data_IF_725086718672
#
_entry.id   IF_725086718672
#
_cell.length_a   1.000
_cell.length_b   1.000
_cell.length_c   1.000
_cell.angle_alpha   90.00
_cell.angle_beta   90.00
_cell.angle_gamma   90.00
#
_symmetry.space_group_name_H-M   'P 1'
#
loop_
_entity.id
_entity.type
_entity.pdbx_description
1 polymer ?
#
# COMPACT_ATOMS: atom_id res chain seq x y z
N UNK A 1 -15.51 2.68 -14.17
CA UNK A 1 -14.93 1.57 -13.87
C UNK A 1 -14.06 1.51 -14.91
N UNK A 2 -13.93 1.35 -16.45
CA UNK A 2 -13.16 1.25 -17.71
C UNK A 2 -12.56 2.11 -17.84
N UNK A 3 -13.01 3.54 -17.59
CA UNK A 3 -12.41 5.12 -17.82
C UNK A 3 -11.07 4.99 -16.74
N UNK A 4 -11.67 4.93 -14.99
CA UNK A 4 -10.86 4.75 -14.68
C UNK A 4 -9.51 4.27 -14.79
N UNK A 5 -10.05 2.49 -14.78
CA UNK A 5 -9.06 1.49 -15.24
C UNK A 5 -8.01 2.08 -16.52
N UNK A 6 -8.14 2.11 -17.73
CA UNK A 6 -7.57 2.90 -18.76
C UNK A 6 -6.85 3.92 -18.27
N UNK A 7 -6.86 4.88 -17.31
CA UNK A 7 -6.23 5.82 -16.97
C UNK A 7 -5.02 5.63 -16.20
N UNK A 8 -5.50 4.70 -14.88
CA UNK A 8 -4.54 3.51 -14.23
C UNK A 8 -3.72 3.17 -15.18
N UNK A 9 -4.05 2.26 -15.96
CA UNK A 9 -3.22 1.65 -17.37
C UNK A 9 -2.06 2.76 -17.79
N UNK A 10 -2.58 4.13 -18.46
CA UNK A 10 -2.09 4.72 -18.78
C UNK A 10 -1.08 5.55 -18.22
N UNK A 11 -1.42 6.10 -16.72
CA UNK A 11 -0.39 6.76 -15.79
C UNK A 11 0.59 5.61 -15.30
N UNK A 12 0.61 4.46 -15.50
CA UNK A 12 1.29 3.75 -14.83
C UNK A 12 2.59 3.58 -15.10
N UNK A 13 2.75 4.35 -16.76
CA UNK A 13 4.00 4.11 -17.36
C UNK A 13 5.14 5.54 -17.01
N UNK A 14 5.00 5.82 -15.68
CA UNK A 14 5.49 6.86 -14.67
C UNK A 14 7.00 6.50 -14.21
N UNK A 15 7.99 6.95 -13.88
CA UNK A 15 9.15 7.22 -12.84
C UNK A 15 8.26 6.59 -11.20
N UNK A 16 9.47 5.83 -10.39
CA UNK A 16 9.63 5.82 -9.10
C UNK A 16 8.75 6.85 -9.01
N UNK A 17 7.71 7.29 -7.54
CA UNK A 17 7.23 8.31 -7.16
C UNK A 17 6.28 8.13 -6.34
N UNK A 18 5.32 9.26 -5.64
CA UNK A 18 4.25 9.27 -5.25
C UNK A 18 2.69 9.48 -5.82
N UNK A 19 1.88 9.07 -6.09
CA UNK A 19 0.92 8.93 -6.84
C UNK A 19 -0.37 9.06 -5.65
N UNK A 20 -1.76 9.56 -6.04
CA UNK A 20 -3.02 9.26 -5.55
C UNK A 20 -3.97 8.98 -6.45
N UNK A 21 -5.06 8.20 -6.57
CA UNK A 21 -6.08 7.77 -6.90
C UNK A 21 -6.96 7.80 -5.91
N UNK A 22 -7.73 8.92 -6.44
CA UNK A 22 -9.23 9.51 -5.82
C UNK A 22 -10.60 9.11 -6.39
N UNK A 23 -10.81 8.08 -6.00
CA UNK A 23 -11.93 7.25 -6.69
C UNK A 23 -13.05 6.81 -5.30
N UNK A 24 -14.60 7.26 -5.85
CA UNK A 24 -15.24 7.36 -4.86
C UNK A 24 -15.57 5.93 -4.67
N UNK A 25 -16.35 5.34 -3.20
CA UNK A 25 -16.66 3.94 -3.18
C UNK A 25 -17.34 3.61 -4.23
N UNK A 26 -17.37 2.42 -4.93
CA UNK A 26 -17.56 1.32 -5.78
C UNK A 26 -17.26 1.88 -6.97
N UNK A 27 -16.52 2.64 -7.10
CA UNK A 27 -16.01 2.95 -8.49
C UNK A 27 -14.82 1.92 -8.86
N UNK A 28 -14.38 0.77 -8.37
CA UNK A 28 -13.57 -0.30 -8.81
C UNK A 28 -12.07 0.31 -8.60
N UNK A 29 -12.01 0.70 -6.94
CA UNK A 29 -10.40 1.30 -6.81
C UNK A 29 -9.50 0.49 -6.64
N UNK A 30 -9.86 -0.82 -6.33
CA UNK A 30 -9.11 -1.86 -5.70
C UNK A 30 -8.39 -2.47 -7.06
N UNK A 31 -8.73 -2.61 -7.77
CA UNK A 31 -8.51 -3.42 -8.82
C UNK A 31 -8.17 -2.56 -9.87
N UNK A 32 -8.20 -1.15 -10.01
CA UNK A 32 -7.82 -0.53 -11.00
C UNK A 32 -6.10 0.28 -10.70
N UNK A 33 -6.18 0.23 -8.61
CA UNK A 33 -5.07 0.33 -8.28
C UNK A 33 -3.64 -0.78 -8.58
N UNK A 34 -4.77 -2.07 -8.07
CA UNK A 34 -3.44 -3.16 -8.93
C UNK A 34 -3.21 -2.99 -10.07
N UNK A 35 -3.94 -3.00 -10.96
CA UNK A 35 -3.66 -2.65 -12.48
C UNK A 35 -2.44 -1.88 -12.86
N UNK A 36 -2.37 -0.23 -11.96
CA UNK A 36 -1.41 0.30 -11.83
C UNK A 36 -0.66 -0.09 -11.40
N UNK A 37 -0.29 -0.69 -9.99
CA UNK A 37 0.83 -1.21 -9.33
C UNK A 37 1.63 -1.82 -10.39
N UNK A 38 0.85 -2.82 -10.61
CA UNK A 38 1.74 -4.07 -11.64
C UNK A 38 2.17 -3.64 -12.88
N UNK A 39 1.35 -2.79 -13.60
CA UNK A 39 2.50 -2.01 -14.67
C UNK A 39 3.54 -1.60 -14.06
N UNK A 40 3.37 -0.99 -13.36
CA UNK A 40 4.41 0.51 -12.79
C UNK A 40 5.73 -0.15 -12.60
N UNK A 41 5.18 -1.89 -11.46
CA UNK A 41 6.38 -2.34 -11.06
C UNK A 41 7.06 -3.23 -11.99
N UNK A 42 6.50 -3.80 -13.32
CA UNK A 42 6.93 -4.02 -14.27
C UNK A 42 7.96 -3.21 -15.47
N UNK A 43 7.17 -1.86 -15.19
CA UNK A 43 7.63 -0.58 -15.97
C UNK A 43 9.01 -0.21 -15.32
N UNK A 44 9.23 0.00 -13.99
CA UNK A 44 10.30 0.21 -13.34
C UNK A 44 11.48 -0.69 -12.59
N UNK A 45 10.85 -2.24 -12.65
CA UNK A 45 11.54 -3.07 -12.66
C UNK A 45 11.49 -3.64 -10.99
N UNK A 46 10.57 -3.22 -10.19
CA UNK A 46 10.10 -3.73 -9.02
C UNK A 46 9.26 -4.76 -8.85
N UNK A 47 9.70 -5.42 -8.01
CA UNK A 47 9.90 -6.85 -7.18
C UNK A 47 8.68 -7.32 -6.58
N UNK A 48 7.81 -6.29 -5.99
CA UNK A 48 6.57 -6.21 -5.23
C UNK A 48 5.43 -5.57 -4.76
N UNK A 49 4.73 -5.67 -4.84
CA UNK A 49 3.03 -4.99 -4.62
C UNK A 49 3.06 -5.52 -2.52
N UNK A 50 3.18 -4.37 -1.96
CA UNK A 50 2.26 -4.62 -0.54
C UNK A 50 1.43 -3.47 -0.69
N UNK A 51 -0.09 -4.20 -0.15
CA UNK A 51 -0.97 -3.38 -0.37
C UNK A 51 -1.66 -3.57 1.37
N UNK A 52 -1.46 -2.66 1.16
CA UNK A 52 -1.69 -2.09 3.08
C UNK A 52 -2.98 -1.27 3.08
N UNK A 53 -4.09 -2.15 4.10
CA UNK A 53 -5.61 -1.61 3.88
C UNK A 53 -5.87 -1.81 5.63
N UNK A 54 -6.57 -0.35 6.06
CA UNK A 54 -6.78 -0.26 7.51
C UNK A 54 -7.87 -1.30 7.97
N UNK A 55 -8.53 -2.03 7.64
CA UNK A 55 -9.57 -3.06 8.34
C UNK A 55 -9.24 -4.56 7.55
N UNK A 56 -9.20 -5.38 8.90
CA UNK A 56 -8.94 -6.60 8.54
C UNK A 56 -9.68 -7.63 7.92
N UNK A 57 -11.66 -7.36 8.35
CA UNK A 57 -12.58 -7.82 7.11
C UNK A 57 -11.82 -7.69 5.66
N UNK A 58 -11.87 -6.51 5.23
CA UNK A 58 -11.39 -6.16 3.97
C UNK A 58 -9.81 -6.76 3.72
N UNK A 59 -9.18 -7.40 4.04
CA UNK A 59 -7.98 -7.81 3.62
C UNK A 59 -8.27 -9.54 3.37
N UNK A 60 -8.94 -9.71 4.04
CA UNK A 60 -9.53 -11.54 4.05
C UNK A 60 -10.43 -11.72 2.88
N UNK A 61 -11.17 -10.70 2.31
CA UNK A 61 -11.87 -10.88 1.29
C UNK A 61 -11.01 -10.15 -0.08
N UNK A 62 -10.11 -8.91 -0.40
CA UNK A 62 -9.18 -9.26 -1.03
C UNK A 62 -8.18 -9.92 -1.28
N UNK A 63 -7.50 -10.20 -0.29
CA UNK A 63 -6.61 -11.51 -0.29
C UNK A 63 -6.78 -12.71 -0.97
N UNK A 64 -8.55 -13.27 -0.72
CA UNK A 64 -9.31 -14.33 -1.48
C UNK A 64 -9.49 -13.98 -2.98
N UNK A 65 -9.85 -12.61 -3.32
CA UNK A 65 -10.04 -12.17 -5.07
C UNK A 65 -8.53 -12.52 -6.17
N UNK A 66 -7.80 -11.84 -4.78
CA UNK A 66 -6.55 -11.90 -5.41
C UNK A 66 -6.02 -13.03 -5.80
N UNK A 67 -5.86 -14.23 -4.50
CA UNK A 67 -5.36 -15.41 -4.75
C UNK A 67 -6.40 -16.32 -5.86
N UNK A 68 -7.47 -15.93 -6.17
CA UNK A 68 -8.47 -16.58 -7.95
C UNK A 68 -7.77 -15.85 -8.79
N UNK A 69 -7.04 -14.82 -8.54
CA UNK A 69 -6.44 -14.34 -10.19
C UNK A 69 -5.19 -14.67 -9.94
N UNK A 70 -4.31 -15.05 -9.26
CA UNK A 70 -2.74 -14.56 -9.37
C UNK A 70 -2.19 -16.24 -8.58
N UNK A 71 -2.99 -17.14 -7.89
CA UNK A 71 -3.22 -18.57 -7.53
C UNK A 71 -2.60 -18.05 -5.85
N UNK A 72 -2.58 -19.17 -5.04
CA UNK A 72 -2.34 -19.05 -3.90
C UNK A 72 -1.21 -18.94 -3.71
N UNK A 73 -0.25 -19.36 -4.23
CA UNK A 73 1.50 -19.27 -4.00
C UNK A 73 2.10 -17.81 -4.00
N UNK A 74 1.24 -16.69 -4.97
CA UNK A 74 1.49 -15.57 -5.32
C UNK A 74 1.39 -14.45 -3.88
N UNK A 75 0.06 -14.95 -3.68
CA UNK A 75 -0.54 -13.95 -2.51
C UNK A 75 -0.22 -14.31 -0.93
N UNK A 76 0.19 -13.41 -0.63
CA UNK A 76 0.56 -13.93 0.97
C UNK A 76 -0.57 -12.66 2.09
N UNK A 77 -1.58 -13.24 2.70
CA UNK A 77 -2.29 -12.51 3.72
C UNK A 77 -1.46 -12.32 5.08
N UNK A 78 -1.15 -11.20 5.60
CA UNK A 78 -0.50 -11.19 7.18
C UNK A 78 -1.46 -9.72 7.83
N UNK A 79 -2.08 -10.44 8.93
CA UNK A 79 -2.70 -9.40 9.87
C UNK A 79 -2.71 -9.94 11.20
N UNK A 80 -2.83 -9.73 12.19
CA UNK A 80 -3.18 -9.83 13.32
C UNK A 80 -3.69 -11.02 14.13
N UNK A 81 -4.88 -11.57 13.07
CA UNK A 81 -5.70 -12.69 13.01
C UNK A 81 -5.37 -13.64 12.59
N UNK A 82 -4.32 -13.62 11.76
CA UNK A 82 -3.83 -14.98 10.95
C UNK A 82 -2.51 -15.64 12.39
N UNK A 83 -3.05 -16.66 12.46
CA UNK A 83 -2.12 -17.34 13.08
C UNK A 83 -1.41 -18.54 12.74
N UNK A 84 -0.36 -18.53 12.35
CA UNK A 84 0.17 -20.02 11.68
C UNK A 84 -0.06 -21.34 12.59
N UNK A 85 -0.02 -20.95 14.04
CA UNK A 85 0.32 -21.59 15.34
C UNK A 85 -1.03 -22.96 15.03
N UNK A 86 -2.00 -22.19 14.19
CA UNK A 86 -3.52 -22.68 14.20
C UNK A 86 -3.70 -24.08 12.84
N UNK A 87 -2.45 -23.95 12.02
CA UNK A 87 -1.95 -24.60 10.87
C UNK A 87 -1.48 -26.18 11.43
N UNK A 88 -2.66 -27.07 11.03
CA UNK A 88 -2.39 -28.65 12.00
C UNK A 88 -1.24 -29.27 11.14
N UNK A 89 -0.58 -28.77 9.51
CA UNK A 89 0.41 -29.44 9.03
C UNK A 89 1.62 -28.64 9.32
N UNK A 90 2.28 -29.13 10.02
CA UNK A 90 3.98 -28.67 10.57
C UNK A 90 4.64 -27.87 9.14
N UNK A 91 4.67 -28.39 8.49
CA UNK A 91 5.61 -27.79 7.27
C UNK A 91 4.88 -26.84 6.64
N UNK A 92 3.15 -27.00 6.35
CA UNK A 92 2.78 -25.61 5.86
C UNK A 92 2.63 -24.15 6.94
N UNK A 93 2.74 -24.85 8.41
CA UNK A 93 2.88 -23.58 9.47
C UNK A 93 4.04 -23.10 9.34
N UNK A 94 4.98 -24.05 9.36
CA UNK A 94 6.12 -23.37 8.84
C UNK A 94 7.12 -22.34 8.07
N UNK A 95 6.26 -22.81 6.84
CA UNK A 95 6.41 -21.90 5.29
C UNK A 95 5.73 -20.64 5.75
N UNK A 96 4.44 -21.06 6.62
CA UNK A 96 3.54 -19.33 6.51
C UNK A 96 4.47 -18.75 7.93
N UNK A 97 5.20 -19.35 8.54
CA UNK A 97 5.87 -18.38 9.73
C UNK A 97 6.60 -17.69 9.22
N UNK A 98 7.59 -18.16 7.94
CA UNK A 98 8.63 -18.23 7.39
C UNK A 98 8.12 -16.79 6.29
N UNK A 99 7.31 -16.84 5.62
CA UNK A 99 6.71 -15.83 4.88
C UNK A 99 6.05 -14.41 5.70
N UNK A 100 5.17 -15.12 6.71
CA UNK A 100 5.19 -13.56 7.70
C UNK A 100 6.12 -12.76 8.10
N UNK A 101 7.36 -13.58 8.64
CA UNK A 101 8.04 -13.08 8.67
C UNK A 101 8.98 -12.17 7.98
N UNK A 102 9.34 -12.79 6.83
CA UNK A 102 10.05 -12.31 5.43
C UNK A 102 9.45 -11.34 4.80
N UNK A 103 8.16 -11.48 4.30
CA UNK A 103 7.17 -10.91 3.35
C UNK A 103 7.93 -11.43 1.69
N UNK A 104 8.21 -12.60 1.78
CA UNK A 104 8.71 -12.99 0.11
C UNK A 104 7.64 -13.84 -0.75
N UNK A 105 6.86 -12.88 -1.30
CA UNK A 105 5.80 -13.27 -1.30
C UNK A 105 5.82 -11.69 -3.09
N UNK A 106 5.33 -12.35 -3.98
CA UNK A 106 4.95 -11.05 -5.33
C UNK A 106 4.28 -10.30 -4.85
N UNK A 107 3.05 -10.57 -4.00
CA UNK A 107 1.73 -9.96 -4.00
C UNK A 107 1.51 -10.13 -1.96
N UNK A 108 1.60 -8.97 -1.31
CA UNK A 108 1.24 -9.01 0.08
C UNK A 108 0.15 -8.01 0.42
N UNK A 109 -1.01 -8.80 0.87
CA UNK A 109 -1.49 -8.09 1.69
C UNK A 109 -1.82 -7.87 3.32
N UNK A 110 -1.69 -6.51 3.90
CA UNK A 110 -1.57 -6.67 5.11
C UNK A 110 -2.02 -5.41 5.30
N UNK A 111 -1.99 -4.96 7.22
CA UNK A 111 -2.93 -4.14 7.78
C UNK A 111 -1.87 -2.56 7.78
N UNK A 112 -2.34 -1.68 7.76
CA UNK A 112 -1.39 -0.19 7.84
C UNK A 112 -0.39 -0.18 8.87
N UNK A 113 -0.80 -1.17 9.67
CA UNK A 113 -0.54 -1.14 11.48
C UNK A 113 0.92 -1.93 11.09
N UNK A 114 0.35 -3.42 10.58
CA UNK A 114 1.98 -4.34 10.01
C UNK A 114 3.10 -3.66 9.32
N UNK A 115 2.46 -3.04 8.74
CA UNK A 115 3.53 -2.33 7.55
C UNK A 115 4.20 -0.98 8.17
N UNK A 116 3.70 -0.43 9.23
CA UNK A 116 4.00 1.06 9.52
C UNK A 116 5.28 0.23 10.57
N UNK A 117 4.76 -0.84 11.50
CA UNK A 117 5.57 -1.84 12.67
C UNK A 117 6.48 -2.44 11.74
N UNK A 118 6.80 -2.58 10.91
CA UNK A 118 7.88 -3.25 9.77
C UNK A 118 8.88 -2.49 9.60
N UNK A 119 8.40 -0.81 9.17
CA UNK A 119 9.00 0.21 8.70
C UNK A 119 9.92 0.94 9.82
N UNK A 120 9.17 0.67 11.30
CA UNK A 120 9.53 1.38 12.45
C UNK A 120 10.31 0.70 13.44
N UNK A 121 10.18 -0.55 13.43
CA UNK A 121 10.64 -1.73 14.34
C UNK A 121 12.30 -1.68 14.69
N UNK A 122 12.16 -1.56 15.81
CA UNK A 122 13.92 -2.12 16.15
C UNK A 122 14.04 -3.34 16.40
N UNK A 123 13.08 -4.03 15.91
CA UNK A 123 13.40 -6.00 16.71
C UNK A 123 13.92 -6.50 15.47
N UNK A 124 15.15 -7.70 15.19
CA UNK A 124 15.42 -8.00 14.37
C UNK A 124 14.45 -8.88 13.61
N UNK A 125 13.31 -9.86 14.37
CA UNK A 125 12.55 -10.42 13.71
C UNK A 125 11.42 -9.82 13.07
N UNK A 126 10.78 -8.46 13.09
CA UNK A 126 10.61 -7.89 12.17
C UNK A 126 11.20 -6.56 11.59
N UNK A 127 12.36 -6.28 11.68
CA UNK A 127 13.14 -5.88 10.60
C UNK A 127 13.48 -7.07 9.26
N UNK A 128 13.20 -8.02 9.44
CA UNK A 128 13.56 -9.09 8.34
C UNK A 128 12.27 -8.62 7.26
N UNK A 129 11.29 -8.64 7.41
CA UNK A 129 10.59 -8.07 6.26
C UNK A 129 11.11 -6.33 5.34
N UNK A 130 11.76 -5.89 6.04
CA UNK A 130 12.76 -4.54 5.73
C UNK A 130 13.10 -4.66 4.12
N UNK A 131 14.19 -5.45 3.31
CA UNK A 131 14.34 -5.81 2.29
C UNK A 131 13.69 -6.54 1.66
N UNK A 132 12.49 -7.04 1.76
CA UNK A 132 11.63 -7.13 1.00
C UNK A 132 10.60 -5.75 0.66
N UNK A 133 10.67 -5.04 1.46
CA UNK A 133 10.16 -3.72 1.12
C UNK A 133 10.71 -2.75 0.19
N UNK A 134 11.93 -3.17 0.35
CA UNK A 134 12.61 -2.19 -0.84
C UNK A 134 12.43 -3.12 -2.36
N UNK A 135 12.28 -1.79 -2.93
CA UNK A 135 12.32 -2.32 -5.02
C UNK A 135 10.93 -2.79 -4.67
N UNK A 136 9.76 -2.30 -4.11
CA UNK A 136 8.33 -2.69 -4.11
C UNK A 136 7.35 -1.09 -4.41
N UNK A 137 6.39 -1.77 -5.06
CA UNK A 137 4.97 -0.88 -5.25
C UNK A 137 4.28 -0.94 -4.00
N UNK A 138 4.30 0.33 -2.84
CA UNK A 138 3.26 0.37 -1.85
C UNK A 138 1.53 0.78 -2.08
N UNK A 139 1.27 -0.01 -1.98
CA UNK A 139 -0.61 0.93 -1.86
C UNK A 139 -1.51 1.02 -0.40
N UNK A 140 -1.08 2.08 -0.38
CA UNK A 140 -2.04 2.67 1.09
C UNK A 140 -3.37 2.99 0.55
N UNK A 141 -4.09 1.84 1.39
CA UNK A 141 -5.87 1.96 1.01
C UNK A 141 -6.43 2.74 2.29
N UNK A 142 -7.05 3.99 1.97
CA UNK A 142 -8.05 4.67 2.95
C UNK A 142 -6.86 5.37 3.75
N UNK A 143 -5.88 6.22 3.31
CA UNK A 143 -5.00 6.67 3.36
C UNK A 143 -5.14 8.13 4.76
N UNK A 144 -6.47 8.40 4.21
CA UNK A 144 -6.87 9.17 5.37
C UNK A 144 -7.53 8.59 6.80
N UNK A 145 -7.38 7.80 6.74
CA UNK A 145 -7.43 7.17 8.43
C UNK A 145 -5.83 6.75 9.16
N UNK A 146 -4.81 7.25 8.15
CA UNK A 146 -3.59 7.42 9.19
C UNK A 146 -4.32 8.41 10.59
N UNK A 147 -3.34 7.80 11.50
CA UNK A 147 -3.64 8.87 13.07
C UNK A 147 -2.80 10.37 12.30
N UNK A 148 -3.46 11.31 13.53
CA UNK A 148 -2.78 12.79 12.94
C UNK A 148 -1.41 12.46 13.83
N UNK A 149 -1.82 11.94 14.85
CA UNK A 149 -0.27 11.76 15.85
C UNK A 149 1.14 11.05 15.29
N UNK A 150 0.98 10.14 14.03
CA UNK A 150 1.80 9.78 13.90
C UNK A 150 2.08 10.11 12.33
N UNK A 151 1.62 11.38 12.03
CA UNK A 151 1.27 11.58 10.70
C UNK A 151 3.08 11.86 10.16
N UNK A 152 3.67 12.97 10.82
CA UNK A 152 4.95 13.06 10.60
C UNK A 152 5.97 12.10 10.42
N UNK A 153 5.97 11.37 11.64
CA UNK A 153 7.06 10.51 11.55
C UNK A 153 6.64 9.23 10.11
N UNK A 154 5.04 8.81 9.92
CA UNK A 154 4.88 8.00 8.46
C UNK A 154 5.33 8.78 7.25
N UNK A 155 4.94 10.22 7.23
CA UNK A 155 5.34 11.05 6.23
C UNK A 155 7.00 10.58 5.38
N UNK A 156 7.78 11.13 7.23
CA UNK A 156 8.91 10.99 6.71
C UNK A 156 9.76 10.19 6.44
N UNK A 157 9.25 8.75 7.21
CA UNK A 157 9.43 7.03 6.95
C UNK A 157 9.43 7.21 5.07
N UNK A 158 7.68 7.37 4.55
CA UNK A 158 7.56 7.44 3.18
C UNK A 158 8.27 7.85 2.34
N UNK A 159 8.98 9.24 2.61
CA UNK A 159 9.75 10.26 1.37
C UNK A 159 11.13 9.16 1.92
N UNK A 160 12.15 8.57 2.91
CA UNK A 160 13.01 7.94 3.47
C UNK A 160 12.89 6.42 2.31
N UNK A 161 12.06 5.96 3.02
CA UNK A 161 11.53 4.97 1.69
C UNK A 161 11.79 5.03 0.29
N UNK A 162 11.34 6.23 -0.05
CA UNK A 162 11.26 6.17 -1.89
C UNK A 162 12.46 6.81 -2.29
N UNK A 163 13.33 7.43 -1.48
CA UNK A 163 14.51 8.04 -1.68
C UNK A 163 15.60 7.45 -1.76
N UNK A 164 15.77 6.47 -0.56
CA UNK A 164 17.43 5.32 -0.58
C UNK A 164 16.90 3.97 -0.73
N UNK A 165 15.04 3.38 -0.90
CA UNK A 165 15.16 2.08 -0.98
C UNK A 165 14.52 1.97 -2.29
N UNK A 166 14.17 2.95 -3.23
CA UNK A 166 13.35 2.44 -4.70
C UNK A 166 12.39 2.50 -4.40
N UNK A 167 11.04 2.67 -3.65
CA UNK A 167 9.93 2.35 -3.15
C UNK A 167 8.71 3.41 -3.59
N UNK A 168 7.87 2.91 -4.71
CA UNK A 168 6.78 3.93 -5.12
C UNK A 168 5.56 3.90 -4.18
N UNK A 169 4.82 4.83 -4.04
CA UNK A 169 3.99 5.24 -3.17
C UNK A 169 2.25 5.26 -3.80
N UNK A 170 1.27 4.52 -3.47
CA UNK A 170 0.39 4.89 -4.11
C UNK A 170 -0.94 5.30 -3.15
N UNK A 171 -1.59 5.90 -2.97
CA UNK A 171 -2.52 6.90 -2.42
C UNK A 171 -3.86 6.40 -2.15
N UNK A 172 -4.49 5.18 -2.36
CA UNK A 172 -5.92 5.56 -2.47
C UNK A 172 -6.73 6.17 -1.44
N UNK A 173 -7.79 6.68 -1.72
CA UNK A 173 -8.74 7.73 -0.92
C UNK A 173 -10.10 7.55 -1.48
N UNK A 174 -11.40 7.88 -1.07
CA UNK A 174 -12.40 8.63 -1.39
C UNK A 174 -12.43 10.10 -1.61
N UNK A 175 -11.26 10.84 -0.53
CA UNK A 175 -11.54 12.00 -0.39
C UNK A 175 -9.79 12.27 -1.05
N UNK A 176 -9.87 13.78 -1.04
CA UNK A 176 -8.07 14.02 -1.44
C UNK A 176 -7.47 13.82 0.23
N UNK A 177 -6.08 12.99 0.31
CA UNK A 177 -5.29 13.18 1.33
C UNK A 177 -4.65 14.51 1.54
N UNK A 178 -4.37 15.08 2.54
CA UNK A 178 -3.57 15.84 3.23
C UNK A 178 -2.21 15.44 3.41
N UNK A 179 -1.65 14.96 2.73
CA UNK A 179 0.09 14.44 2.88
C UNK A 179 0.87 15.29 2.49
N UNK A 180 0.49 16.21 1.59
CA UNK A 180 1.61 17.65 0.55
C UNK A 180 1.35 18.83 1.21
N UNK A 181 2.53 19.73 0.67
CA UNK A 181 2.25 21.10 1.68
C UNK A 181 3.05 21.00 3.12
N UNK A 182 2.38 22.25 3.40
CA UNK A 182 2.23 21.90 5.21
C UNK A 182 0.86 21.65 5.91
N UNK A 183 1.70 20.59 6.99
CA UNK A 183 0.40 19.82 7.36
C UNK A 183 0.88 20.51 8.95
N UNK A 184 -0.43 20.41 9.59
CA UNK A 184 -0.32 20.89 11.06
C UNK A 184 -0.40 19.27 11.59
N UNK A 185 0.97 19.00 12.55
CA UNK A 185 0.65 18.42 13.37
C UNK A 185 -0.72 18.28 14.84
N UNK A 186 -0.42 17.62 15.42
CA UNK A 186 -1.27 17.42 16.88
C UNK A 186 -0.95 18.48 17.75
N UNK A 187 -0.19 19.19 17.63
CA UNK A 187 0.49 20.31 18.22
C UNK A 187 0.24 21.51 17.54
N UNK A 188 -1.01 22.39 17.30
CA UNK A 188 -1.04 23.65 16.09
C UNK A 188 0.21 24.32 15.86
N UNK A 189 1.15 24.35 17.30
CA UNK A 189 2.34 25.44 16.67
C UNK A 189 3.19 24.38 15.94
N UNK A 190 3.08 23.13 15.54
CA UNK A 190 4.10 22.12 15.27
C UNK A 190 3.95 21.67 13.54
N UNK A 191 3.90 22.61 12.77
CA UNK A 191 3.51 22.45 11.41
C UNK A 191 5.18 21.89 10.53
N UNK A 192 4.82 20.55 9.86
CA UNK A 192 5.65 20.21 8.97
C UNK A 192 5.42 19.81 7.73
N UNK A 193 6.97 19.88 6.63
CA UNK A 193 6.77 19.26 5.74
C UNK A 193 6.24 18.27 5.00
N UNK A 194 5.26 18.12 4.48
CA UNK A 194 4.49 17.06 3.94
C UNK A 194 5.35 16.44 2.58
N UNK A 195 4.78 15.66 1.70
CA UNK A 195 5.62 15.03 0.47
C UNK A 195 5.46 16.18 -0.31
N UNK A 196 6.56 16.38 -1.00
CA UNK A 196 6.65 17.92 -2.20
C UNK A 196 6.06 17.53 -3.55
N UNK A 197 5.79 16.51 -3.71
CA UNK A 197 5.29 16.21 -5.09
C UNK A 197 4.17 14.65 -4.72
N UNK A 198 2.86 14.90 -5.09
CA UNK A 198 2.12 13.82 -5.06
C UNK A 198 1.55 13.59 -6.75
N UNK A 199 1.31 13.20 -7.89
CA UNK A 199 0.79 12.84 -8.70
C UNK A 199 -0.82 12.15 -8.63
N UNK A 200 -1.81 13.17 -9.13
CA UNK A 200 -3.10 12.56 -9.26
C UNK A 200 -3.23 11.58 -10.23
N UNK A 201 -3.58 9.82 -10.62
CA UNK A 201 -3.87 9.42 -11.67
C UNK A 201 -4.89 9.80 -11.90
N UNK A 202 -5.95 10.20 -11.51
CA UNK A 202 -7.45 10.64 -12.24
C UNK A 202 -7.58 11.77 -12.48
N UNK A 203 -7.54 12.85 -13.55
CA UNK A 203 -7.59 13.97 -13.16
C UNK A 203 -9.03 14.93 -13.03
N UNK A 204 -9.06 15.65 -12.52
CA UNK A 204 -10.30 16.58 -12.28
C UNK A 204 -11.20 16.76 -13.02
N UNK A 205 -10.65 17.20 -13.79
CA UNK A 205 -11.81 16.79 -15.10
C UNK A 205 -12.69 15.67 -15.45
N UNK A 206 -12.26 14.73 -14.86
CA UNK A 206 -13.59 13.04 -14.87
C UNK A 206 -14.48 13.39 -13.88
N UNK A 207 -14.46 13.97 -13.05
CA UNK A 207 -16.01 14.26 -12.73
C UNK A 207 -16.60 13.25 -12.25
N UNK A 208 -15.92 12.17 -11.58
CA UNK A 208 -16.46 11.23 -11.15
C UNK A 208 -17.02 11.13 -10.04
N UNK A 209 -17.37 12.19 -9.17
CA UNK A 209 -18.60 12.38 -8.37
C UNK A 209 -19.85 12.82 -9.16
N UNK A 210 -19.90 13.32 -10.36
CA UNK A 210 -21.39 13.96 -10.59
C UNK A 210 -21.57 12.23 -11.75
N UNK A 211 -21.12 10.81 -11.82
CA UNK A 211 -21.57 10.03 -12.34
C UNK A 211 -22.08 8.68 -11.89
N UNK A 212 -21.95 8.69 -10.12
CA UNK A 212 -22.07 7.54 -9.79
C UNK A 212 -23.36 8.04 -8.71
#
# INVERSE_FOLDING_TARGET
>A
RNQVQQQCIKMADTEIGFYSLTVPTGGGKTLSSLVWAMKHAIRNGLKRIIIAIPYTSIIVQTASVLRSIFGEENVLEHHSNVDPEQIKDERLQEKMKLATENWDYPIIVTTNVQLFESMFSNKPSVCRKLHNIVNSVVILDEVQTLPMDYLQPVVDSLKTYHKLFNVSFLFTTASQPVLSGLIEGCNPRAVFKGIDHITEIIPSEFKLHDKL
#
